data_IF_082240854797
#
_entry.id   IF_082240854797
#
_cell.length_a   1.000
_cell.length_b   1.000
_cell.length_c   1.000
_cell.angle_alpha   90.00
_cell.angle_beta   90.00
_cell.angle_gamma   90.00
#
_symmetry.space_group_name_H-M   'P 1'
#
loop_
_entity.id
_entity.type
_entity.pdbx_description
1 polymer ?
#
# COMPACT_ATOMS: atom_id res chain seq x y z
N UNK A 1 5.86 24.11 5.12
CA UNK A 1 4.77 23.57 5.24
C UNK A 1 4.79 22.44 4.71
N UNK A 2 4.82 20.99 5.13
CA UNK A 2 5.30 19.79 4.50
C UNK A 2 3.54 19.74 3.74
N UNK A 3 3.55 19.55 2.31
CA UNK A 3 2.19 19.15 1.41
C UNK A 3 2.21 17.60 1.84
N UNK A 4 1.59 17.25 3.03
CA UNK A 4 1.48 15.46 3.40
C UNK A 4 0.17 15.43 2.32
N UNK A 5 0.20 14.71 1.36
CA UNK A 5 -1.70 13.94 0.73
C UNK A 5 -2.01 13.12 2.30
N UNK A 6 -3.21 13.96 2.03
CA UNK A 6 -4.35 13.68 3.20
C UNK A 6 -4.58 11.78 3.23
N UNK A 7 -3.83 11.20 4.43
CA UNK A 7 -3.86 9.68 4.64
C UNK A 7 -5.18 9.33 3.40
N UNK A 8 -6.53 9.47 3.22
CA UNK A 8 -7.56 9.07 2.56
C UNK A 8 -6.88 8.68 1.23
N UNK A 9 -6.33 10.49 0.33
CA UNK A 9 -5.62 10.42 -0.75
C UNK A 9 -4.48 9.25 -1.05
N UNK A 10 -4.23 8.99 -0.30
CA UNK A 10 -2.78 7.38 -0.14
C UNK A 10 -3.40 6.34 -0.53
N UNK A 11 -4.51 6.11 0.72
CA UNK A 11 -5.20 4.78 1.09
C UNK A 11 -6.02 4.97 -0.54
N UNK A 12 -6.67 5.82 -1.36
CA UNK A 12 -7.08 5.29 -2.59
C UNK A 12 -5.91 5.27 -3.54
N UNK A 13 -4.92 5.78 -3.98
CA UNK A 13 -3.97 5.21 -4.20
C UNK A 13 -3.87 3.96 -4.47
N UNK A 14 -3.16 3.50 -3.08
CA UNK A 14 -2.94 2.14 -2.64
C UNK A 14 -3.97 1.07 -3.37
N UNK A 15 -5.29 1.21 -3.09
CA UNK A 15 -6.10 0.22 -3.58
C UNK A 15 -6.42 0.52 -4.63
N UNK A 16 -6.28 1.46 -5.49
CA UNK A 16 -6.02 1.41 -7.00
C UNK A 16 -4.93 0.67 -7.86
N UNK A 17 -4.08 0.23 -6.92
CA UNK A 17 -2.60 -0.59 -7.11
C UNK A 17 -2.53 -1.80 -6.33
N UNK A 18 -4.25 -2.26 -5.81
CA UNK A 18 -4.01 -3.77 -4.70
C UNK A 18 -3.80 -4.41 -5.12
N UNK A 19 -3.90 -5.01 -6.67
CA UNK A 19 -3.50 -6.05 -7.22
C UNK A 19 -2.07 -6.50 -7.88
N UNK A 20 -1.42 -4.95 -8.07
CA UNK A 20 0.21 -5.10 -7.94
C UNK A 20 0.70 -4.81 -6.80
N UNK A 21 0.95 -5.94 -6.61
CA UNK A 21 1.72 -6.22 -5.03
C UNK A 21 3.10 -5.55 -5.32
N UNK A 22 3.51 -5.88 -6.33
CA UNK A 22 5.32 -5.83 -6.39
C UNK A 22 5.21 -4.04 -5.94
N UNK A 23 4.24 -3.18 -6.15
CA UNK A 23 4.02 -1.70 -6.68
C UNK A 23 4.39 -1.36 -5.15
N UNK A 24 3.09 -2.52 -4.52
CA UNK A 24 2.78 -1.76 -3.19
C UNK A 24 3.91 -2.82 -1.61
N UNK A 25 4.64 -3.46 -2.50
CA UNK A 25 6.20 -3.84 -2.03
C UNK A 25 6.76 -2.38 -1.82
N UNK A 26 7.37 -2.00 -2.78
CA UNK A 26 8.44 -0.78 -3.17
C UNK A 26 7.73 0.47 -2.62
N UNK A 27 6.01 0.46 -2.26
CA UNK A 27 5.77 1.71 -1.08
C UNK A 27 5.50 1.36 -0.33
N UNK A 28 6.01 0.21 0.62
CA UNK A 28 6.19 -0.20 1.97
C UNK A 28 7.48 0.81 2.30
N UNK A 29 8.50 1.08 0.98
CA UNK A 29 9.65 0.92 1.35
C UNK A 29 10.02 2.54 1.59
N UNK A 30 9.01 3.79 0.61
CA UNK A 30 9.34 4.67 1.18
C UNK A 30 9.06 6.00 1.78
N UNK A 31 8.49 5.22 2.77
CA UNK A 31 8.78 5.95 4.44
C UNK A 31 7.51 5.15 5.49
N UNK A 32 7.63 5.34 6.46
CA UNK A 32 6.71 4.91 7.82
C UNK A 32 5.63 5.14 7.11
N UNK A 33 5.18 6.10 6.87
CA UNK A 33 3.46 6.48 6.90
C UNK A 33 2.68 5.88 5.80
N UNK A 34 3.26 6.25 4.27
CA UNK A 34 3.64 4.44 3.27
C UNK A 34 3.09 3.76 3.99
N UNK A 35 4.38 2.69 5.19
CA UNK A 35 4.22 1.45 5.38
C UNK A 35 3.16 1.29 6.16
N UNK A 36 2.09 2.42 6.80
CA UNK A 36 1.17 2.14 8.04
C UNK A 36 0.03 1.90 7.10
N UNK A 37 -0.26 2.83 6.27
CA UNK A 37 -1.23 2.67 4.81
C UNK A 37 -1.21 1.31 3.96
N UNK A 38 -0.12 0.60 3.26
CA UNK A 38 -0.19 -0.28 2.55
C UNK A 38 -0.09 -1.44 3.22
N UNK A 39 0.36 -1.70 4.58
CA UNK A 39 0.33 -3.28 5.46
C UNK A 39 -1.34 -3.27 5.46
N UNK A 40 -2.51 -2.64 6.19
CA UNK A 40 -3.31 -3.15 5.70
C UNK A 40 -4.33 -3.62 4.66
N UNK A 41 -3.79 -3.02 3.12
CA UNK A 41 -3.90 -3.55 1.86
C UNK A 41 -3.55 -5.02 1.59
N UNK A 42 -1.85 -5.25 1.65
CA UNK A 42 -2.03 -6.29 1.58
C UNK A 42 -2.27 -7.38 2.23
N UNK A 43 -2.71 -7.00 3.65
CA UNK A 43 -3.19 -8.20 4.64
C UNK A 43 -4.73 -8.47 3.79
N UNK A 44 -5.02 -7.55 3.21
CA UNK A 44 -6.53 -7.62 2.56
C UNK A 44 -6.60 -9.04 1.85
N UNK A 45 -5.33 -9.71 1.06
CA UNK A 45 -5.49 -10.17 -0.19
C UNK A 45 -3.92 -11.52 0.64
N UNK A 46 -4.21 -11.87 1.06
CA UNK A 46 -3.41 -12.76 1.86
C UNK A 46 -3.00 -13.54 0.66
N UNK A 47 -3.63 -13.94 0.07
CA UNK A 47 -3.85 -15.49 -0.61
C UNK A 47 -2.84 -15.61 -2.21
N UNK A 48 -2.62 -14.53 -2.64
CA UNK A 48 -1.93 -14.36 -3.90
C UNK A 48 -0.81 -15.43 -3.94
N UNK A 49 -0.17 -15.40 -2.98
CA UNK A 49 1.32 -16.01 -2.79
C UNK A 49 0.83 -17.66 -2.19
N UNK A 50 -0.01 -17.98 -2.34
CA UNK A 50 -0.60 -19.54 -2.01
C UNK A 50 -0.70 -20.13 -3.36
N UNK A 51 -0.31 -19.81 -4.46
CA UNK A 51 -0.92 -20.11 -5.70
C UNK A 51 0.18 -20.35 -6.33
N UNK A 52 1.74 -21.18 -5.88
CA UNK A 52 2.63 -20.83 -7.16
C UNK A 52 3.73 -22.41 -6.52
#
# INVERSE_FOLDING_TARGET
>A
MASSLPNLCLRKIFECIEEDKPSLHSCLLVNRHWCQEVVPILWRSPNAYMSK
#
